data_IF_385832014834
#
_entry.id   IF_385832014834
#
_cell.length_a   1.000
_cell.length_b   1.000
_cell.length_c   1.000
_cell.angle_alpha   90.00
_cell.angle_beta   90.00
_cell.angle_gamma   90.00
#
_symmetry.space_group_name_H-M   'P 1'
#
loop_
_entity.id
_entity.type
_entity.pdbx_description
1 polymer ?
#
# COMPACT_ATOMS: atom_id res chain seq x y z
N UNK A 1 5.69 -56.84 -4.90
CA UNK A 1 5.86 -55.96 -6.39
C UNK A 1 4.65 -54.92 -6.64
N UNK A 2 3.40 -55.44 -6.57
CA UNK A 2 2.21 -54.62 -7.16
C UNK A 2 1.97 -53.33 -5.93
N UNK A 3 2.08 -53.57 -4.58
CA UNK A 3 2.00 -52.52 -3.56
C UNK A 3 3.39 -51.35 -3.32
N UNK A 4 4.07 -52.10 -4.07
CA UNK A 4 5.28 -50.89 -3.80
C UNK A 4 5.82 -50.27 -4.83
N UNK A 5 4.85 -50.47 -5.95
CA UNK A 5 4.41 -49.87 -7.38
C UNK A 5 3.73 -48.59 -7.19
N UNK A 6 2.64 -49.34 -6.68
CA UNK A 6 1.27 -48.21 -5.84
C UNK A 6 1.58 -46.88 -4.64
N UNK A 7 2.91 -47.43 -4.15
CA UNK A 7 2.94 -46.25 -3.18
C UNK A 7 3.94 -45.58 -3.57
N UNK A 8 4.79 -45.33 -4.85
CA UNK A 8 5.76 -44.83 -5.57
C UNK A 8 4.82 -44.21 -6.40
N UNK A 9 3.69 -44.29 -7.10
CA UNK A 9 2.42 -43.62 -7.91
C UNK A 9 1.66 -42.42 -7.14
N UNK A 10 1.31 -42.67 -5.88
CA UNK A 10 1.47 -41.72 -4.90
C UNK A 10 1.66 -40.96 -4.19
N UNK A 11 3.47 -41.27 -4.42
CA UNK A 11 4.63 -40.17 -4.14
C UNK A 11 4.45 -39.15 -5.10
N UNK A 12 5.01 -39.89 -6.45
CA UNK A 12 5.08 -39.17 -7.56
C UNK A 12 4.17 -37.99 -7.93
N UNK A 13 2.76 -38.68 -7.76
CA UNK A 13 1.35 -37.67 -8.10
C UNK A 13 1.62 -36.53 -6.75
N UNK A 14 1.60 -37.16 -5.46
CA UNK A 14 1.94 -35.69 -4.46
C UNK A 14 2.79 -34.98 -4.98
N UNK A 15 3.87 -35.55 -5.26
CA UNK A 15 5.07 -34.61 -5.56
C UNK A 15 4.74 -33.78 -6.91
N UNK A 16 3.96 -33.98 -7.73
CA UNK A 16 3.88 -32.79 -8.88
C UNK A 16 2.45 -32.24 -8.85
N UNK A 17 1.64 -32.24 -7.72
CA UNK A 17 0.85 -31.23 -7.24
C UNK A 17 1.45 -30.13 -6.11
N UNK A 18 1.69 -30.82 -5.64
CA UNK A 18 2.70 -29.72 -4.58
C UNK A 18 3.54 -28.80 -5.77
N UNK A 19 4.39 -29.34 -6.39
CA UNK A 19 5.12 -28.65 -7.31
C UNK A 19 4.53 -27.98 -8.49
N UNK A 20 3.19 -28.24 -8.44
CA UNK A 20 1.98 -27.66 -9.80
C UNK A 20 1.58 -26.57 -8.71
N UNK A 21 1.28 -26.61 -7.29
CA UNK A 21 0.46 -25.65 -6.82
C UNK A 21 1.47 -24.30 -6.50
N UNK A 22 2.89 -24.78 -6.14
CA UNK A 22 3.92 -23.68 -5.66
C UNK A 22 4.70 -22.95 -6.60
N UNK A 23 4.33 -23.65 -7.89
CA UNK A 23 4.98 -23.00 -9.40
C UNK A 23 3.34 -21.97 -9.75
N UNK A 24 2.48 -22.35 -9.64
CA UNK A 24 1.47 -21.33 -9.57
C UNK A 24 1.19 -20.34 -8.63
N UNK A 25 1.31 -20.83 -7.43
CA UNK A 25 1.53 -19.26 -6.34
C UNK A 25 2.69 -18.69 -6.52
N UNK A 26 3.95 -18.88 -7.03
CA UNK A 26 5.08 -18.06 -7.59
C UNK A 26 4.55 -17.10 -8.87
N UNK A 27 4.05 -17.90 -9.80
CA UNK A 27 3.36 -16.55 -11.00
C UNK A 27 2.86 -16.19 -11.09
N UNK A 28 1.97 -16.51 -9.60
CA UNK A 28 0.60 -14.97 -9.19
C UNK A 28 1.28 -14.39 -8.36
N UNK A 29 2.64 -14.77 -7.88
CA UNK A 29 2.58 -13.28 -6.54
C UNK A 29 3.05 -12.63 -7.71
N UNK A 30 2.41 -11.05 -8.06
CA UNK A 30 2.77 -10.13 -8.63
C UNK A 30 3.56 -9.20 -7.38
N UNK A 31 4.91 -8.69 -7.85
CA UNK A 31 5.07 -7.70 -7.60
C UNK A 31 4.26 -6.29 -6.87
N UNK A 32 4.30 -6.15 -5.66
CA UNK A 32 3.33 -5.02 -4.90
C UNK A 32 4.33 -4.09 -5.05
N UNK A 33 5.01 -2.93 -5.87
CA UNK A 33 5.16 -1.52 -5.63
C UNK A 33 4.47 -0.86 -4.95
N UNK A 34 4.55 -0.57 -3.77
CA UNK A 34 4.19 -0.02 -2.24
C UNK A 34 4.86 0.23 -1.51
N UNK A 35 5.86 1.27 -1.94
CA UNK A 35 6.90 1.99 -0.88
C UNK A 35 6.49 4.17 -0.81
N UNK A 36 6.62 4.29 0.52
CA UNK A 36 6.86 5.61 0.74
C UNK A 36 8.34 5.52 0.96
N UNK A 37 8.33 6.66 0.41
CA UNK A 37 9.93 7.42 0.54
C UNK A 37 10.00 8.57 0.79
N UNK A 38 10.16 8.75 2.51
CA UNK A 38 10.73 10.27 3.00
C UNK A 38 11.68 10.26 3.04
N UNK A 39 11.91 12.15 2.37
CA UNK A 39 13.00 12.94 2.73
C UNK A 39 12.80 14.00 3.27
N UNK A 40 14.04 14.30 4.37
CA UNK A 40 14.29 15.33 4.51
C UNK A 40 14.63 16.92 4.13
N UNK A 41 14.71 17.87 4.52
CA UNK A 41 15.66 19.06 3.81
C UNK A 41 17.49 18.86 3.87
N UNK A 42 17.76 17.65 4.72
CA UNK A 42 19.29 17.39 5.04
C UNK A 42 19.62 16.33 3.96
N UNK A 43 18.67 16.04 3.29
CA UNK A 43 18.86 14.60 1.86
C UNK A 43 18.57 13.55 2.51
N UNK A 44 18.14 13.29 4.01
CA UNK A 44 18.52 12.22 4.44
C UNK A 44 17.05 11.49 4.21
N UNK A 45 17.16 10.21 3.96
CA UNK A 45 15.59 9.20 3.27
C UNK A 45 15.58 8.07 3.99
N UNK A 46 14.26 7.78 3.89
CA UNK A 46 13.91 6.35 4.61
C UNK A 46 12.62 6.07 4.15
N UNK A 47 12.86 4.50 3.84
CA UNK A 47 11.50 3.91 3.23
C UNK A 47 10.56 3.39 4.29
N UNK A 48 9.41 3.31 4.02
CA UNK A 48 8.23 2.62 5.14
C UNK A 48 7.50 1.41 3.60
N UNK A 49 7.01 0.89 4.21
CA UNK A 49 6.31 -0.12 4.03
C UNK A 49 4.87 0.56 3.72
N UNK A 50 4.36 0.17 2.66
CA UNK A 50 2.92 0.42 2.59
C UNK A 50 1.82 -0.49 2.13
N UNK A 51 0.56 -0.42 1.72
CA UNK A 51 -0.15 -1.12 0.83
C UNK A 51 -1.54 -0.29 0.12
N UNK A 52 -1.29 -0.47 -1.16
CA UNK A 52 -2.17 0.18 -2.13
C UNK A 52 -3.63 0.73 -1.74
N UNK A 53 -4.47 1.35 -1.40
CA UNK A 53 -6.17 1.50 -1.37
C UNK A 53 -5.97 0.60 -2.15
N UNK A 54 -7.47 0.31 -1.97
CA UNK A 54 -8.72 -1.00 -2.83
C UNK A 54 -9.73 -0.08 -2.76
N UNK A 55 -9.48 1.44 -2.90
CA UNK A 55 -10.29 2.57 -3.32
C UNK A 55 -9.58 3.50 -3.99
N UNK A 56 -10.97 4.01 -5.09
CA UNK A 56 -10.45 5.37 -5.63
C UNK A 56 -9.41 4.73 -6.77
N UNK A 57 -9.11 5.73 -7.46
CA UNK A 57 -7.46 5.49 -8.75
C UNK A 57 -6.71 4.91 -8.75
N UNK A 58 -6.15 4.37 -8.97
CA UNK A 58 -4.44 3.66 -9.23
C UNK A 58 -3.23 4.79 -9.46
N UNK A 59 -2.74 4.60 -8.08
CA UNK A 59 -1.54 5.83 -8.45
C UNK A 59 -0.74 5.33 -9.79
N UNK A 60 0.04 6.81 -10.44
CA UNK A 60 0.50 6.45 -11.65
C UNK A 60 2.13 5.29 -10.97
N UNK A 61 2.79 5.29 -12.46
CA UNK A 61 3.81 4.05 -11.91
C UNK A 61 5.06 4.67 -11.50
N UNK A 62 5.56 6.47 -11.65
CA UNK A 62 6.30 7.07 -11.09
C UNK A 62 5.87 7.61 -9.46
N UNK A 63 4.85 7.35 -9.05
CA UNK A 63 3.90 7.60 -7.88
C UNK A 63 3.64 9.11 -7.95
N UNK A 64 3.21 9.48 -6.15
CA UNK A 64 2.80 10.76 -5.76
C UNK A 64 3.90 11.45 -5.13
N UNK A 65 4.46 12.33 -5.30
CA UNK A 65 5.47 13.26 -4.79
C UNK A 65 4.93 14.64 -4.19
N UNK A 66 4.86 14.99 -2.62
CA UNK A 66 4.58 16.03 -1.95
C UNK A 66 4.79 16.43 -0.98
N UNK A 67 4.52 17.71 -0.45
CA UNK A 67 4.78 17.98 0.98
C UNK A 67 4.36 17.44 1.88
N UNK A 68 5.10 16.51 3.13
CA UNK A 68 3.60 15.81 4.05
C UNK A 68 3.58 16.96 4.67
N UNK A 69 1.74 17.33 5.47
CA UNK A 69 1.76 17.84 6.42
C UNK A 69 1.08 17.30 7.39
N UNK A 70 0.93 17.64 8.79
CA UNK A 70 0.27 16.68 9.61
C UNK A 70 -1.43 17.56 9.72
N UNK A 71 -2.32 16.17 9.89
CA UNK A 71 -3.63 16.66 9.96
C UNK A 71 -4.33 16.90 10.84
N UNK A 72 -4.97 18.23 11.06
CA UNK A 72 -6.04 19.06 12.53
C UNK A 72 -6.86 18.76 11.96
N UNK A 73 -7.77 17.60 13.23
CA UNK A 73 -7.28 17.50 14.22
C UNK A 73 -6.46 15.99 13.10
N UNK A 74 -5.88 15.47 14.26
CA UNK A 74 -4.62 14.07 13.85
C UNK A 74 -5.63 13.17 13.31
N UNK A 75 -6.53 12.71 13.75
CA UNK A 75 -7.36 11.73 12.72
C UNK A 75 -8.64 12.08 12.15
N UNK A 76 -8.44 13.15 11.73
CA UNK A 76 -9.25 13.33 10.72
C UNK A 76 -10.44 12.76 10.59
N UNK A 77 -11.50 12.73 11.58
CA UNK A 77 -12.90 11.99 12.02
C UNK A 77 -13.73 13.15 11.72
N UNK A 78 -13.24 14.33 11.91
CA UNK A 78 -14.11 15.96 11.51
C UNK A 78 -13.42 16.15 10.47
N UNK A 79 -13.79 17.49 9.83
CA UNK A 79 -13.55 18.64 8.64
C UNK A 79 -12.04 19.04 9.44
N UNK A 80 -10.94 18.69 8.40
CA UNK A 80 -9.22 19.00 9.07
C UNK A 80 -9.21 20.61 7.95
N UNK A 81 -7.76 21.00 9.13
CA UNK A 81 -7.76 22.31 8.42
C UNK A 81 -6.75 22.44 6.59
N UNK A 82 -7.02 23.24 6.21
CA UNK A 82 -6.77 22.98 4.63
C UNK A 82 -4.89 22.97 4.75
N UNK A 83 -4.50 22.44 3.38
CA UNK A 83 -2.58 22.85 3.09
C UNK A 83 -2.48 24.42 3.42
N UNK A 84 -1.25 24.57 4.11
CA UNK A 84 -0.85 25.84 3.81
C UNK A 84 -0.66 26.26 2.46
N UNK A 85 -1.61 26.78 1.89
CA UNK A 85 -1.59 27.25 0.19
C UNK A 85 -1.22 28.86 0.71
N UNK A 86 0.38 29.02 0.01
CA UNK A 86 0.98 30.37 0.22
C UNK A 86 0.61 30.85 -1.21
N UNK A 87 0.13 32.30 -1.12
CA UNK A 87 -0.31 32.77 -2.83
C UNK A 87 0.52 32.60 -3.76
N UNK A 88 0.22 31.32 -5.00
CA UNK A 88 1.09 30.54 -5.74
C UNK A 88 1.86 29.78 -6.09
N UNK A 89 1.87 28.61 -4.72
CA UNK A 89 2.54 27.87 -5.20
C UNK A 89 1.46 26.68 -4.80
N UNK A 90 1.77 26.11 -5.84
CA UNK A 90 1.18 24.86 -6.57
C UNK A 90 1.47 23.41 -6.09
N UNK A 91 1.91 23.32 -4.91
CA UNK A 91 2.24 22.21 -4.51
C UNK A 91 1.72 20.98 -3.77
N UNK A 92 2.18 19.96 -4.05
CA UNK A 92 1.38 18.53 -4.10
C UNK A 92 1.20 18.45 -2.43
N UNK A 93 0.40 18.46 -1.69
CA UNK A 93 0.59 17.92 0.01
C UNK A 93 -0.39 16.56 0.06
N UNK A 94 0.23 15.76 1.16
CA UNK A 94 -0.01 14.83 1.46
C UNK A 94 0.39 14.58 3.05
N UNK A 95 -1.03 14.41 3.21
CA UNK A 95 -1.70 14.25 4.51
C UNK A 95 -1.70 13.40 4.93
N UNK A 96 -0.92 13.72 6.44
CA UNK A 96 -0.54 12.60 7.58
C UNK A 96 -1.67 12.28 8.55
N UNK A 97 -2.45 11.50 8.58
CA UNK A 97 -3.45 10.65 9.44
C UNK A 97 -3.57 9.69 10.12
N UNK A 98 -3.64 9.99 11.83
CA UNK A 98 -3.54 9.21 12.68
C UNK A 98 -4.66 7.88 12.45
N UNK A 99 -4.07 6.49 12.61
CA UNK A 99 -5.00 5.37 12.54
C UNK A 99 -6.19 5.31 13.54
N UNK A 100 -6.72 5.15 13.71
CA UNK A 100 -8.06 4.42 14.77
C UNK A 100 -9.40 5.87 14.44
N UNK A 101 -10.07 5.78 15.80
CA UNK A 101 -11.37 6.30 15.57
C UNK A 101 -12.33 6.57 14.75
N UNK A 102 -12.00 6.34 13.70
CA UNK A 102 -13.40 6.25 12.18
C UNK A 102 -12.05 5.79 11.58
N UNK A 103 -13.20 4.95 10.21
CA UNK A 103 -13.07 4.20 8.95
C UNK A 103 -12.27 5.14 8.31
N UNK A 104 -11.75 4.66 7.03
CA UNK A 104 -10.45 5.26 6.26
C UNK A 104 -11.49 6.04 5.20
N UNK A 105 -12.99 6.14 5.27
CA UNK A 105 -13.72 6.42 4.03
C UNK A 105 -13.66 7.81 4.61
N UNK A 106 -14.08 7.99 5.91
CA UNK A 106 -14.19 9.14 6.47
C UNK A 106 -12.98 10.48 6.70
N UNK A 107 -11.93 9.61 6.80
CA UNK A 107 -10.33 9.95 6.99
C UNK A 107 -10.16 10.75 5.85
N UNK A 108 -10.30 10.23 4.25
CA UNK A 108 -9.90 10.52 3.10
C UNK A 108 -10.70 11.30 2.45
N UNK A 109 -12.44 11.48 3.06
CA UNK A 109 -13.06 12.68 2.68
C UNK A 109 -12.89 13.97 3.09
N UNK A 110 -12.55 13.30 4.45
CA UNK A 110 -12.19 15.02 5.02
C UNK A 110 -10.78 15.58 4.51
N UNK A 111 -10.14 14.37 4.33
CA UNK A 111 -8.44 15.29 3.54
C UNK A 111 -9.08 15.82 2.09
N UNK A 112 -9.96 15.06 1.54
CA UNK A 112 -10.36 15.45 -0.15
C UNK A 112 -11.02 16.73 -0.20
N UNK A 113 -12.44 17.15 0.80
CA UNK A 113 -12.59 18.40 1.30
C UNK A 113 -12.06 19.41 1.65
N UNK A 114 -9.97 19.31 2.04
CA UNK A 114 -9.54 20.33 2.77
C UNK A 114 -8.97 20.79 1.37
N UNK A 115 -8.33 19.89 0.26
CA UNK A 115 -7.37 20.15 -0.75
C UNK A 115 -6.67 19.21 -0.95
#
# INVERSE_FOLDING_TARGET
MLLSIGMLMLSATQVYTILTVQLFAFLNLLPVEADILAYNFENASQTFDDLPARFGYRLPAEGLKGFLINSKPENACEPIVPPPVKDNSSGTFIVLIRRLDCNFDIKVLNAQRAG
#
